data_IF_646928738988
#
_entry.id   IF_646928738988
#
_cell.length_a   1.000
_cell.length_b   1.000
_cell.length_c   1.000
_cell.angle_alpha   90.00
_cell.angle_beta   90.00
_cell.angle_gamma   90.00
#
_symmetry.space_group_name_H-M   'P 1'
#
loop_
_entity.id
_entity.type
_entity.pdbx_description
1 polymer ?
#
# COMPACT_ATOMS: atom_id res chain seq x y z
N UNK A 1 4.41 0.29 9.00
CA UNK A 1 3.64 0.10 8.61
C UNK A 1 4.03 -1.16 7.97
N UNK A 2 2.74 -1.67 8.11
CA UNK A 2 2.37 -2.76 6.85
C UNK A 2 1.18 -3.00 5.98
N UNK A 3 1.39 -3.38 4.92
CA UNK A 3 -0.26 -3.65 3.48
C UNK A 3 -0.14 -4.98 3.75
N UNK A 4 -1.18 -5.76 3.42
CA UNK A 4 -1.25 -7.12 2.92
C UNK A 4 -2.30 -7.19 1.93
N UNK A 5 -2.63 -7.79 0.87
CA UNK A 5 -3.68 -8.47 0.05
C UNK A 5 -3.40 -9.57 -0.27
N UNK A 6 -4.49 -10.31 -0.33
CA UNK A 6 -4.61 -11.78 -0.49
C UNK A 6 -6.60 -11.72 -1.36
N UNK A 7 -6.19 -12.49 -2.91
CA UNK A 7 -7.39 -12.64 -3.58
C UNK A 7 -6.96 -13.88 -4.11
N UNK A 8 -8.43 -14.78 -4.19
CA UNK A 8 -8.33 -16.38 -4.73
C UNK A 8 -10.17 -16.36 -5.33
N UNK A 9 -9.89 -16.92 -6.41
CA UNK A 9 -10.97 -17.20 -7.16
C UNK A 9 -11.19 -18.91 -7.28
N UNK A 10 -12.30 -19.70 -7.25
CA UNK A 10 -12.38 -21.02 -7.76
C UNK A 10 -13.05 -20.75 -9.42
N UNK A 11 -11.44 -21.69 -10.23
CA UNK A 11 -11.71 -21.82 -11.42
C UNK A 11 -10.49 -22.11 -12.13
N UNK A 12 -10.42 -22.38 -13.50
CA UNK A 12 -9.26 -22.86 -14.20
C UNK A 12 -8.71 -21.61 -14.77
N UNK A 13 -7.29 -21.32 -14.69
CA UNK A 13 -6.63 -20.28 -14.90
C UNK A 13 -5.99 -18.85 -14.00
N UNK A 14 -7.13 -19.39 -12.50
CA UNK A 14 -6.70 -18.27 -11.58
C UNK A 14 -5.60 -18.84 -10.74
N UNK A 15 -4.16 -18.70 -10.45
CA UNK A 15 -3.48 -18.47 -9.31
C UNK A 15 -3.92 -17.65 -8.14
N UNK A 16 -4.05 -18.15 -6.92
CA UNK A 16 -4.60 -17.21 -5.65
C UNK A 16 -3.04 -16.11 -6.17
N UNK A 17 -3.51 -14.54 -5.46
CA UNK A 17 -2.78 -13.95 -5.70
C UNK A 17 -2.47 -13.76 -4.35
N UNK A 18 -1.40 -13.35 -4.01
CA UNK A 18 -0.78 -12.97 -2.32
C UNK A 18 0.59 -11.41 -2.62
N UNK A 19 -0.08 -10.65 -2.30
CA UNK A 19 1.53 -9.30 -1.83
C UNK A 19 1.36 -9.03 -0.63
N UNK A 20 2.49 -8.94 -0.26
CA UNK A 20 2.25 -8.44 1.32
C UNK A 20 3.96 -7.57 1.77
N UNK A 21 3.25 -6.28 2.46
CA UNK A 21 4.83 -5.42 2.04
C UNK A 21 4.91 -4.47 3.41
N UNK A 22 6.40 -4.19 3.68
CA UNK A 22 6.38 -3.53 5.46
C UNK A 22 7.36 -3.00 4.79
N UNK A 23 7.13 -1.63 5.37
CA UNK A 23 8.37 -0.46 5.44
C UNK A 23 8.70 -0.13 7.25
N UNK A 24 9.81 -0.25 7.50
CA UNK A 24 10.22 0.43 8.79
C UNK A 24 11.28 1.66 8.74
N UNK A 25 11.13 2.91 9.36
CA UNK A 25 12.18 3.64 9.17
C UNK A 25 12.68 3.80 10.27
N UNK A 26 14.13 4.23 10.01
CA UNK A 26 14.78 4.56 11.23
C UNK A 26 14.79 6.10 11.09
N UNK A 27 15.40 6.57 12.31
CA UNK A 27 15.59 8.32 12.43
C UNK A 27 16.14 9.03 11.74
N UNK A 28 15.82 10.01 10.77
CA UNK A 28 15.98 10.58 9.57
C UNK A 28 15.99 9.90 8.58
N UNK A 29 15.54 8.72 8.09
CA UNK A 29 15.36 7.95 7.22
C UNK A 29 13.55 7.72 6.82
N UNK A 30 13.71 8.05 5.31
CA UNK A 30 12.55 7.27 4.36
C UNK A 30 12.68 5.72 3.98
N UNK A 31 11.42 5.22 4.70
CA UNK A 31 11.28 3.18 4.28
C UNK A 31 10.33 3.17 3.62
N UNK A 32 10.30 2.74 2.63
CA UNK A 32 8.84 2.39 1.72
C UNK A 32 8.80 1.20 0.84
N UNK A 33 7.93 0.75 0.58
CA UNK A 33 7.46 -0.49 -0.13
C UNK A 33 6.39 -0.23 -1.40
N UNK A 34 6.21 -0.93 -2.53
CA UNK A 34 4.91 -1.16 -3.17
C UNK A 34 5.23 -2.83 -3.85
N UNK A 35 4.28 -3.52 -3.76
CA UNK A 35 4.27 -4.25 -4.44
C UNK A 35 3.39 -4.61 -5.42
N UNK A 36 3.21 -5.13 -6.81
CA UNK A 36 2.08 -5.69 -7.61
C UNK A 36 1.68 -6.56 -8.34
N UNK A 37 0.82 -7.27 -8.16
CA UNK A 37 0.79 -8.57 -8.97
C UNK A 37 -0.13 -8.42 -9.77
N UNK A 38 -0.48 -9.10 -10.99
CA UNK A 38 -1.38 -8.63 -11.87
C UNK A 38 -1.74 -10.25 -12.37
N UNK A 39 -2.92 -10.94 -12.43
CA UNK A 39 -3.37 -12.35 -13.07
C UNK A 39 -4.55 -12.14 -13.99
N UNK A 40 -4.04 -12.45 -15.37
CA UNK A 40 -2.92 -13.65 -15.98
C UNK A 40 -2.16 -12.56 -16.42
N UNK A 41 -0.53 -12.49 -16.15
CA UNK A 41 0.34 -11.92 -16.52
C UNK A 41 0.74 -11.33 -17.75
N UNK A 42 1.30 -10.21 -18.52
CA UNK A 42 1.32 -9.74 -19.39
C UNK A 42 1.97 -10.85 -20.72
N UNK A 43 1.37 -11.66 -21.46
CA UNK A 43 2.32 -12.68 -22.19
C UNK A 43 1.72 -14.00 -22.33
N UNK A 44 1.20 -14.13 -21.49
CA UNK A 44 0.18 -15.59 -21.29
C UNK A 44 -1.09 -15.73 -21.85
N UNK A 45 -1.14 -16.81 -22.63
CA UNK A 45 -2.25 -17.34 -23.25
C UNK A 45 -3.39 -17.92 -23.01
N UNK A 46 -3.42 -17.28 -21.30
CA UNK A 46 -4.34 -17.25 -20.48
C UNK A 46 -5.66 -16.14 -20.42
N UNK A 47 -5.42 -15.53 -21.01
CA UNK A 47 -6.07 -14.29 -20.88
C UNK A 47 -7.33 -13.96 -21.72
N UNK A 48 -7.45 -14.74 -22.69
CA UNK A 48 -8.61 -15.06 -23.49
C UNK A 48 -9.33 -15.66 -23.02
N UNK A 49 -11.51 -15.69 -23.43
CA UNK A 49 -12.10 -16.97 -23.14
C UNK A 49 -12.83 -16.35 -24.39
N UNK A 50 -13.27 -17.20 -24.84
CA UNK A 50 -14.45 -17.49 -25.99
C UNK A 50 -16.38 -17.25 -25.74
N UNK A 51 -16.88 -16.31 -25.95
CA UNK A 51 -18.03 -15.89 -25.44
C UNK A 51 -18.97 -16.50 -26.67
N UNK A 52 -19.79 -17.05 -26.78
CA UNK A 52 -21.39 -17.57 -27.74
C UNK A 52 -21.71 -16.33 -27.86
N UNK A 53 -22.31 -16.00 -29.14
CA UNK A 53 -23.27 -15.04 -29.59
C UNK A 53 -24.23 -15.13 -27.99
N UNK A 54 -25.10 -14.31 -28.08
CA UNK A 54 -25.88 -13.85 -26.64
C UNK A 54 -26.01 -14.29 -25.48
N UNK A 55 -24.57 -14.53 -24.80
CA UNK A 55 -24.36 -15.20 -23.94
C UNK A 55 -24.36 -13.83 -22.70
N UNK A 56 -24.15 -14.17 -21.83
CA UNK A 56 -23.14 -13.46 -20.30
C UNK A 56 -21.64 -14.47 -19.57
N UNK A 57 -20.93 -14.01 -19.18
CA UNK A 57 -20.67 -14.26 -18.17
C UNK A 57 -19.99 -13.37 -17.02
N UNK A 58 -19.77 -13.77 -16.04
CA UNK A 58 -19.40 -13.35 -15.03
C UNK A 58 -18.55 -13.89 -14.17
N UNK A 59 -17.29 -13.35 -13.48
CA UNK A 59 -15.98 -13.52 -13.21
C UNK A 59 -16.40 -12.79 -11.95
N UNK A 60 -15.94 -13.63 -10.84
CA UNK A 60 -15.76 -13.33 -9.25
C UNK A 60 -14.70 -13.63 -8.81
N UNK A 61 -13.74 -12.74 -7.91
CA UNK A 61 -12.74 -12.92 -6.61
C UNK A 61 -13.07 -12.74 -5.22
N UNK A 62 -12.73 -13.25 -4.88
CA UNK A 62 -12.85 -13.26 -2.99
C UNK A 62 -11.51 -12.25 -2.62
N UNK A 63 -11.48 -11.18 -2.05
CA UNK A 63 -10.75 -10.59 -1.58
C UNK A 63 -10.40 -10.14 -0.51
N UNK A 64 -9.22 -10.31 0.27
CA UNK A 64 -8.86 -9.83 1.81
C UNK A 64 -7.91 -8.60 1.96
N UNK A 65 -8.15 -7.75 2.14
CA UNK A 65 -7.03 -6.58 2.38
C UNK A 65 -6.95 -6.06 3.95
N UNK A 66 -5.65 -6.02 4.04
CA UNK A 66 -5.39 -5.13 5.43
C UNK A 66 -4.18 -4.10 5.54
N UNK A 67 -3.99 -3.14 5.75
CA UNK A 67 -3.37 -1.94 5.89
C UNK A 67 -2.95 -0.99 7.57
N UNK A 68 -1.85 -1.05 7.85
CA UNK A 68 -1.72 -0.86 8.85
C UNK A 68 -0.48 0.37 8.91
N UNK A 69 -0.16 1.30 9.53
CA UNK A 69 0.71 2.23 10.49
C UNK A 69 1.00 2.26 11.50
N UNK A 70 2.25 2.03 12.14
CA UNK A 70 2.53 2.52 13.33
C UNK A 70 2.16 4.00 14.19
N UNK A 71 2.69 3.61 14.83
CA UNK A 71 2.85 4.84 16.28
C UNK A 71 4.03 4.13 17.23
N UNK A 72 5.51 5.21 17.27
CA UNK A 72 5.96 4.71 17.67
C UNK A 72 6.24 5.98 18.40
N UNK A 73 6.09 6.45 20.18
CA UNK A 73 6.27 7.48 20.76
C UNK A 73 7.15 7.97 20.67
N UNK A 74 8.34 8.42 19.63
CA UNK A 74 9.59 9.23 19.51
C UNK A 74 9.55 10.23 19.49
N UNK A 75 9.83 11.27 20.62
CA UNK A 75 10.47 12.17 20.70
C UNK A 75 10.86 12.77 18.89
N UNK A 76 10.23 13.32 18.50
CA UNK A 76 10.74 13.50 16.70
C UNK A 76 9.40 12.91 16.00
N UNK A 77 9.17 14.30 15.41
CA UNK A 77 7.80 14.42 14.30
C UNK A 77 7.67 13.25 13.29
N UNK A 78 6.87 12.36 13.65
CA UNK A 78 6.04 11.74 12.49
C UNK A 78 5.91 12.41 10.88
N UNK A 79 6.90 12.68 9.84
CA UNK A 79 6.28 13.05 8.69
C UNK A 79 5.44 12.18 7.99
N UNK A 80 4.57 12.20 7.51
CA UNK A 80 3.77 11.51 6.13
C UNK A 80 3.67 9.55 6.20
N UNK A 81 2.86 9.14 7.33
CA UNK A 81 3.10 7.53 7.63
C UNK A 81 1.82 7.44 6.61
N UNK A 82 2.38 6.31 5.84
CA UNK A 82 0.93 5.81 4.76
C UNK A 82 1.36 4.45 4.79
N UNK A 83 0.06 3.59 4.33
CA UNK A 83 -0.01 2.23 3.97
C UNK A 83 -1.66 2.10 3.14
N UNK A 84 -1.34 1.48 2.24
CA UNK A 84 -2.68 1.57 1.09
C UNK A 84 -2.34 0.11 -0.05
N UNK A 85 -3.82 -0.45 -0.17
CA UNK A 85 -4.11 -1.56 -0.93
C UNK A 85 -5.40 -1.26 -1.49
N UNK A 86 -5.00 -1.49 -2.78
CA UNK A 86 -5.68 -1.67 -4.02
C UNK A 86 -5.85 -3.03 -4.56
N UNK A 87 -7.36 -3.33 -5.04
CA UNK A 87 -7.55 -4.43 -5.46
C UNK A 87 -8.50 -4.34 -6.81
N UNK A 88 -8.37 -4.54 -7.90
CA UNK A 88 -9.20 -4.86 -9.23
C UNK A 88 -9.51 -6.18 -9.52
N UNK A 89 -10.62 -6.44 -10.52
CA UNK A 89 -11.20 -7.36 -11.40
C UNK A 89 -12.24 -6.27 -12.78
N UNK A 90 -11.29 -7.10 -14.03
CA UNK A 90 -12.10 -5.81 -14.86
C UNK A 90 -11.91 -7.40 -15.92
N UNK A 91 -12.98 -7.06 -16.70
CA UNK A 91 -13.38 -8.04 -17.90
C UNK A 91 -13.49 -7.30 -19.06
N UNK A 92 -12.82 -7.76 -20.52
CA UNK A 92 -12.89 -6.41 -21.45
C UNK A 92 -13.66 -7.24 -22.56
N UNK A 93 -14.04 -6.64 -23.57
CA UNK A 93 -14.12 -7.31 -24.94
C UNK A 93 -14.61 -6.57 -25.82
N UNK A 94 -15.02 -6.91 -27.47
CA UNK A 94 -15.43 -6.29 -28.29
C UNK A 94 -17.16 -6.27 -28.32
N UNK A 95 -17.29 -5.13 -27.92
CA UNK A 95 -19.07 -5.17 -29.12
C UNK A 95 -18.76 -6.35 -29.75
N UNK A 96 -20.50 -6.07 -30.53
CA UNK A 96 -21.17 -6.92 -31.80
C UNK A 96 -20.99 -6.05 -33.16
N UNK A 97 -20.17 -4.89 -33.03
CA UNK A 97 -19.62 -4.46 -34.48
C UNK A 97 -18.30 -4.87 -34.30
N UNK A 98 -17.50 -5.74 -33.42
CA UNK A 98 -16.01 -5.47 -33.90
C UNK A 98 -15.22 -4.46 -33.47
N UNK A 99 -15.59 -3.48 -33.44
CA UNK A 99 -14.18 -2.47 -33.10
C UNK A 99 -14.86 -1.61 -31.77
N UNK A 100 -15.92 -1.54 -31.05
CA UNK A 100 -16.42 -1.09 -29.70
C UNK A 100 -15.67 -1.92 -28.70
N UNK A 101 -14.92 -1.21 -27.71
CA UNK A 101 -13.88 -2.25 -26.64
C UNK A 101 -15.38 -1.79 -25.32
N UNK A 102 -15.96 -3.15 -24.70
CA UNK A 102 -16.98 -3.08 -23.50
C UNK A 102 -15.62 -2.95 -22.63
N UNK A 103 -15.82 -2.94 -21.48
CA UNK A 103 -15.22 -3.52 -20.37
C UNK A 103 -16.30 -3.20 -19.45
N UNK A 104 -16.27 -4.33 -17.94
CA UNK A 104 -16.57 -4.02 -16.67
C UNK A 104 -15.83 -3.94 -15.55
N UNK A 105 -15.55 -2.85 -14.82
CA UNK A 105 -14.26 -3.05 -13.90
C UNK A 105 -14.97 -3.08 -12.19
N UNK A 106 -14.55 -3.66 -11.50
CA UNK A 106 -15.10 -3.22 -9.87
C UNK A 106 -13.44 -3.28 -9.62
N UNK A 107 -13.22 -2.33 -8.61
CA UNK A 107 -12.05 -1.99 -7.74
C UNK A 107 -12.82 -1.61 -6.68
N UNK A 108 -11.64 -1.84 -5.19
CA UNK A 108 -11.53 -1.27 -4.21
C UNK A 108 -10.21 -1.09 -3.31
N UNK A 109 -10.23 -0.08 -2.56
CA UNK A 109 -9.18 0.24 -2.08
C UNK A 109 -9.44 0.76 -0.82
N UNK A 110 -8.15 0.29 0.34
CA UNK A 110 -8.62 0.76 1.31
C UNK A 110 -7.03 1.49 1.65
N UNK A 111 -6.69 2.38 2.79
CA UNK A 111 -5.54 3.68 2.92
C UNK A 111 -6.04 4.14 4.60
N UNK A 112 -4.72 4.03 4.77
CA UNK A 112 -4.54 4.48 6.28
C UNK A 112 -3.02 5.83 5.96
N UNK A 113 -3.20 6.64 6.15
CA UNK A 113 -2.56 7.75 6.76
C UNK A 113 -2.27 8.92 7.67
N UNK A 114 -1.11 9.62 7.76
CA UNK A 114 -1.26 10.87 8.44
C UNK A 114 -0.84 11.74 7.91
N UNK A 115 -1.75 13.08 7.99
CA UNK A 115 -1.16 14.26 7.19
C UNK A 115 -0.52 14.93 8.86
N UNK A 116 0.62 15.46 8.02
CA UNK A 116 1.68 16.04 9.50
C UNK A 116 0.81 17.11 10.23
N UNK A 117 0.00 17.10 10.62
CA UNK A 117 -0.73 18.11 11.54
C UNK A 117 -1.99 17.51 12.38
N UNK A 118 -2.02 16.37 12.51
CA UNK A 118 -3.27 15.97 13.33
C UNK A 118 -2.37 15.48 14.80
N UNK A 119 -2.51 14.56 15.34
CA UNK A 119 -2.20 13.72 16.53
C UNK A 119 -1.38 12.17 16.41
N UNK A 120 -0.50 11.93 16.15
CA UNK A 120 0.14 10.54 15.81
C UNK A 120 -0.12 9.58 16.75
N UNK A 121 -1.42 8.94 15.93
CA UNK A 121 -2.12 7.71 15.81
C UNK A 121 -2.10 6.68 14.81
N UNK A 122 -1.39 5.43 15.38
CA UNK A 122 -0.89 4.66 14.06
C UNK A 122 -2.80 4.35 13.63
N UNK A 123 -2.89 3.74 12.60
CA UNK A 123 -4.14 3.89 11.95
C UNK A 123 -4.07 2.36 11.16
N UNK A 124 -5.36 1.85 11.08
CA UNK A 124 -5.76 0.36 10.64
C UNK A 124 -6.56 0.53 9.75
N UNK A 125 -6.79 0.05 8.57
CA UNK A 125 -7.97 -0.41 7.91
C UNK A 125 -7.98 -1.54 7.14
N UNK A 126 -9.22 -2.34 6.80
CA UNK A 126 -9.17 -3.77 6.33
C UNK A 126 -10.53 -4.18 5.33
N UNK A 127 -10.91 -4.69 4.90
CA UNK A 127 -11.62 -4.54 4.08
C UNK A 127 -11.79 -6.35 3.43
N UNK A 128 -13.11 -7.16 3.43
CA UNK A 128 -12.74 -8.51 2.53
C UNK A 128 -14.13 -8.44 2.14
N UNK A 129 -14.37 -8.91 0.89
CA UNK A 129 -15.73 -9.09 -0.24
C UNK A 129 -15.17 -9.73 -1.37
N UNK A 130 -15.93 -9.58 -2.05
CA UNK A 130 -16.14 -10.35 -3.43
C UNK A 130 -16.14 -9.41 -4.70
N UNK A 131 -15.11 -8.90 -5.38
CA UNK A 131 -15.18 -8.43 -6.45
C UNK A 131 -16.02 -9.39 -7.55
N UNK A 132 -16.58 -8.22 -8.38
CA UNK A 132 -17.66 -9.40 -9.74
C UNK A 132 -17.55 -7.99 -10.91
N UNK A 133 -17.47 -9.05 -12.42
CA UNK A 133 -17.35 -8.06 -13.09
C UNK A 133 -18.26 -8.81 -14.45
N UNK A 134 -18.59 -8.10 -15.40
CA UNK A 134 -19.52 -9.39 -16.57
C UNK A 134 -19.17 -8.79 -17.58
N UNK A 135 -19.21 -9.35 -18.98
CA UNK A 135 -19.24 -9.35 -20.12
C UNK A 135 -20.25 -10.20 -20.79
N UNK A 136 -20.84 -9.39 -21.69
CA UNK A 136 -22.10 -9.55 -22.29
C UNK A 136 -21.82 -9.63 -23.47
N UNK A 137 -22.05 -10.34 -24.73
CA UNK A 137 -21.42 -10.79 -25.98
C UNK A 137 -23.27 -10.67 -26.62
N UNK A 138 -24.10 -9.72 -27.14
CA UNK A 138 -24.82 -9.19 -27.94
C UNK A 138 -24.91 -9.43 -29.37
N UNK A 139 -23.93 -10.07 -29.73
CA UNK A 139 -24.03 -10.28 -30.84
C UNK A 139 -24.50 -11.41 -31.70
N UNK A 140 -24.09 -12.11 -32.50
CA UNK A 140 -25.09 -13.49 -33.57
C UNK A 140 -23.86 -14.15 -33.84
N UNK A 141 -22.83 -13.68 -33.35
CA UNK A 141 -21.33 -14.48 -33.58
C UNK A 141 -20.80 -14.65 -32.33
N UNK A 142 -19.86 -15.71 -31.93
CA UNK A 142 -19.28 -15.81 -30.81
C UNK A 142 -18.06 -14.68 -30.83
N UNK A 143 -17.36 -14.32 -30.02
CA UNK A 143 -16.78 -12.63 -29.47
C UNK A 143 -15.22 -13.68 -28.78
N UNK A 144 -14.20 -12.85 -28.67
CA UNK A 144 -13.27 -13.36 -27.29
C UNK A 144 -13.23 -11.95 -26.76
N UNK A 145 -13.35 -12.25 -25.54
CA UNK A 145 -13.27 -11.84 -24.22
C UNK A 145 -12.12 -11.64 -23.14
N UNK A 146 -11.49 -11.06 -22.68
CA UNK A 146 -10.58 -11.11 -21.02
C UNK A 146 -10.79 -10.73 -20.06
N UNK A 147 -10.14 -11.24 -19.01
CA UNK A 147 -10.60 -10.94 -18.03
C UNK A 147 -8.81 -10.29 -17.34
N UNK A 148 -8.92 -9.44 -16.39
CA UNK A 148 -7.96 -9.56 -15.27
C UNK A 148 -7.83 -9.28 -14.16
N UNK A 149 -7.39 -9.15 -12.80
CA UNK A 149 -6.76 -9.01 -11.60
C UNK A 149 -5.85 -8.66 -11.54
N UNK A 150 -5.92 -7.57 -10.31
CA UNK A 150 -4.58 -6.61 -10.17
C UNK A 150 -4.86 -6.32 -8.56
N UNK A 151 -3.71 -6.76 -8.00
CA UNK A 151 -3.20 -6.44 -6.55
C UNK A 151 -1.96 -5.60 -6.44
N UNK A 152 -2.41 -4.12 -5.78
CA UNK A 152 -1.48 -3.32 -5.73
C UNK A 152 -1.53 -3.01 -4.09
N UNK A 153 -0.23 -2.99 -3.53
CA UNK A 153 0.03 -2.39 -2.05
C UNK A 153 1.37 -1.15 -2.13
N UNK A 154 0.80 -0.48 -0.93
CA UNK A 154 2.04 0.61 -1.20
C UNK A 154 2.11 1.26 0.20
N UNK A 155 3.25 1.58 0.37
CA UNK A 155 3.56 2.27 2.18
C UNK A 155 4.75 3.26 2.41
N UNK A 156 4.64 4.39 3.15
CA UNK A 156 5.87 4.84 3.50
C UNK A 156 5.84 6.06 4.63
N UNK A 157 7.33 5.12 5.05
CA UNK A 157 7.44 5.73 6.68
C UNK A 157 8.36 6.56 6.65
N UNK A 158 8.20 7.68 7.49
CA UNK A 158 9.39 8.56 7.80
C UNK A 158 9.65 9.40 9.26
N UNK A 159 10.42 8.97 10.09
CA UNK A 159 11.16 9.41 11.30
C UNK A 159 12.12 10.71 11.09
N UNK A 160 11.59 11.67 11.75
CA UNK A 160 12.34 12.90 11.72
C UNK A 160 13.34 12.44 12.90
N UNK A 161 15.13 12.98 12.33
CA UNK A 161 16.34 12.73 13.01
C UNK A 161 16.27 13.77 14.34
N UNK A 162 15.88 13.29 15.65
CA UNK A 162 15.79 14.54 16.95
C UNK A 162 17.11 15.16 16.55
N UNK A 163 16.94 16.39 16.36
CA UNK A 163 18.65 16.72 16.72
C UNK A 163 19.24 16.85 17.49
N UNK A 164 19.73 15.92 18.35
CA UNK A 164 20.53 16.46 19.74
C UNK A 164 22.32 17.11 19.53
N UNK A 165 22.57 17.43 18.30
CA UNK A 165 24.03 18.49 18.43
C UNK A 165 23.88 19.71 19.45
N UNK A 166 22.91 20.20 19.97
CA UNK A 166 22.97 21.42 21.12
C UNK A 166 23.10 20.91 22.74
N UNK A 167 21.94 19.90 22.71
CA UNK A 167 21.90 19.07 23.54
C UNK A 167 22.98 18.60 24.85
N UNK A 168 24.15 18.08 23.74
CA UNK A 168 25.62 17.24 24.09
C UNK A 168 26.34 18.62 24.51
N UNK A 169 26.14 19.84 23.45
CA UNK A 169 27.02 20.64 23.39
C UNK A 169 26.64 21.68 24.74
N UNK A 170 25.31 21.88 25.00
CA UNK A 170 24.26 22.51 26.43
C UNK A 170 25.15 21.84 27.40
N UNK A 171 25.24 20.75 27.53
CA UNK A 171 25.41 19.72 28.67
C UNK A 171 26.75 19.98 29.21
N UNK A 172 27.81 19.77 27.99
CA UNK A 172 29.63 20.01 28.00
C UNK A 172 29.70 21.43 28.24
N UNK A 173 28.44 22.26 27.89
CA UNK A 173 28.64 23.71 28.16
C UNK A 173 28.53 24.11 29.51
N UNK A 174 27.43 23.21 30.18
CA UNK A 174 26.71 23.31 31.61
C UNK A 174 28.28 22.98 32.19
N UNK A 175 28.81 21.66 32.18
CA UNK A 175 29.59 20.94 32.38
C UNK A 175 30.95 21.59 32.97
N UNK A 176 31.49 22.38 32.21
CA UNK A 176 32.47 23.08 31.78
C UNK A 176 32.44 24.75 32.70
N UNK A 177 31.48 24.88 32.58
CA UNK A 177 31.54 26.23 33.41
C UNK A 177 31.10 25.79 34.91
N UNK A 178 30.57 24.78 35.39
CA UNK A 178 30.65 24.01 36.85
C UNK A 178 32.34 23.55 36.93
N UNK A 179 32.79 23.06 36.59
CA UNK A 179 34.37 22.77 36.27
C UNK A 179 35.29 24.36 36.39
N UNK A 180 35.06 25.53 35.67
CA UNK A 180 35.23 26.24 35.94
C UNK A 180 35.27 27.15 36.75
N UNK A 181 33.85 27.18 37.55
CA UNK A 181 33.76 27.32 39.42
C UNK A 181 33.73 27.42 40.22
N UNK A 182 34.38 25.44 40.19
CA UNK A 182 34.76 24.59 40.94
C UNK A 182 36.10 25.35 41.41
N UNK A 183 36.96 25.47 39.91
CA UNK A 183 38.42 25.90 39.98
C UNK A 183 38.79 27.31 40.61
N UNK A 184 38.03 28.22 40.54
CA UNK A 184 37.63 29.12 41.13
C UNK A 184 38.18 29.42 42.50
N UNK A 185 36.95 28.72 42.69
CA UNK A 185 36.55 27.94 44.37
C UNK A 185 38.21 27.64 45.09
N UNK A 186 38.95 26.57 44.71
CA UNK A 186 39.92 26.51 45.09
C UNK A 186 41.22 27.21 45.10
N UNK A 187 41.21 28.04 43.97
CA UNK A 187 42.24 29.49 43.75
C UNK A 187 41.71 30.20 45.07
N UNK A 188 41.27 30.79 45.80
CA UNK A 188 40.81 31.48 46.66
C UNK A 188 40.58 30.99 48.60
N UNK A 189 40.49 29.83 48.53
CA UNK A 189 40.92 29.26 49.63
C UNK A 189 42.37 28.34 50.05
N UNK A 190 43.42 29.11 49.51
CA UNK A 190 44.69 28.94 49.62
C UNK A 190 45.02 30.38 49.80
#
# INVERSE_FOLDING_TARGET
MSASLTASADGHGFDALNVTGVAQATPGHLSSFRGEVRVPVYGADLRYFTLSANTQVVFSVDVSMGVSTGFTPVSGELRNEMASAYASLEVAGLAADGYTQLFDLQEHEISVGYPGDAIPSGGSSSWSGVLSSSFSNLGSEETLGAFTTSALIEGQSLISAVPEPSTYAMLLGGLGLIGAAARRRRNVAA
#
